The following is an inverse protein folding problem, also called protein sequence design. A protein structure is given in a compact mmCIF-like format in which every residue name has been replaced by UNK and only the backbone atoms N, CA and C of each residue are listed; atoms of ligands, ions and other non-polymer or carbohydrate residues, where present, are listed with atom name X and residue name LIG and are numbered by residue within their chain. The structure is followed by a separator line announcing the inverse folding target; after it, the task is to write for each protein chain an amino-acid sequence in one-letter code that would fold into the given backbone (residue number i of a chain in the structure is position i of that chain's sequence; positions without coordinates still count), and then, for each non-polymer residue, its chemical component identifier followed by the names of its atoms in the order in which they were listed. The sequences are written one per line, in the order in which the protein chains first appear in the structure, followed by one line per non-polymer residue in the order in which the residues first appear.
data_IF_067211828423
#
_entry.id   IF_067211828423
#
_cell.length_a   1.000
_cell.length_b   1.000
_cell.length_c   1.000
_cell.angle_alpha   90.00
_cell.angle_beta   90.00
_cell.angle_gamma   90.00
#
_symmetry.space_group_name_H-M   'P 1'
#
loop_
_entity.id
_entity.type
_entity.pdbx_description
1 polymer ?
#
# COMPACT_ATOMS: atom_id res chain seq x y z
N UNK A 1 23.58 -2.76 -10.45
CA UNK A 1 23.71 -3.11 -9.26
C UNK A 1 23.51 -2.52 -7.93
N UNK A 2 24.11 -1.48 -8.07
CA UNK A 2 23.59 -1.12 -6.24
C UNK A 2 22.68 -0.86 -5.57
N UNK A 3 21.32 -0.45 -6.64
CA UNK A 3 20.23 -0.89 -6.12
C UNK A 3 19.47 -2.15 -6.15
N UNK A 4 20.09 -3.50 -6.38
CA UNK A 4 19.53 -4.26 -6.14
C UNK A 4 20.20 -4.60 -5.21
N UNK A 5 21.29 -4.43 -4.79
CA UNK A 5 21.56 -4.90 -3.45
C UNK A 5 20.93 -3.69 -2.26
N UNK A 6 20.95 -3.00 -2.76
CA UNK A 6 19.92 -2.33 -1.42
C UNK A 6 18.97 -2.96 -0.97
N UNK A 7 18.36 -2.98 -1.98
CA UNK A 7 16.66 -3.92 -2.00
C UNK A 7 16.48 -5.15 -1.89
N UNK A 8 17.98 -5.96 -2.08
CA UNK A 8 18.12 -7.51 -1.38
C UNK A 8 18.84 -6.78 0.48
N UNK A 9 18.94 -6.10 0.63
CA UNK A 9 19.58 -5.86 1.93
C UNK A 9 18.43 -4.84 2.66
N UNK A 10 16.96 -4.98 2.12
CA UNK A 10 15.86 -4.09 2.57
C UNK A 10 15.73 -4.50 4.08
N UNK A 11 15.84 -5.39 4.75
CA UNK A 11 15.58 -5.75 6.08
C UNK A 11 16.06 -5.04 6.91
N UNK A 12 17.43 -4.34 6.45
CA UNK A 12 18.35 -3.27 7.21
C UNK A 12 17.32 -2.14 7.39
N UNK A 13 16.81 -1.54 8.33
CA UNK A 13 16.13 -0.13 8.36
C UNK A 13 17.00 1.02 8.08
N UNK A 14 18.25 1.16 8.27
CA UNK A 14 19.15 2.51 7.37
C UNK A 14 19.15 2.57 6.11
N UNK A 15 19.06 0.76 5.74
CA UNK A 15 19.21 0.80 3.84
C UNK A 15 17.61 1.01 3.66
N UNK A 16 16.42 0.53 3.90
CA UNK A 16 15.26 0.98 3.54
C UNK A 16 15.57 2.88 3.11
N UNK A 17 15.89 3.56 4.23
CA UNK A 17 15.74 4.54 5.01
C UNK A 17 16.86 5.21 3.41
N UNK A 18 17.67 4.99 3.39
CA UNK A 18 18.39 5.48 2.56
C UNK A 18 17.77 5.36 1.23
N UNK A 19 16.91 4.12 0.72
CA UNK A 19 16.03 3.86 -0.81
C UNK A 19 14.68 4.57 -0.83
N UNK A 20 14.42 5.09 0.66
CA UNK A 20 13.09 6.48 0.60
C UNK A 20 13.79 7.42 0.11
N UNK A 21 15.12 8.05 0.78
CA UNK A 21 15.37 8.72 0.20
C UNK A 21 16.22 8.79 -1.09
N UNK A 22 16.73 7.76 -1.64
CA UNK A 22 17.29 8.00 -2.90
C UNK A 22 15.57 8.24 -4.12
N UNK A 23 14.88 7.42 -3.61
CA UNK A 23 13.30 7.35 -4.33
C UNK A 23 13.03 8.81 -4.75
N UNK A 24 12.67 9.14 -3.49
CA UNK A 24 11.70 10.57 -3.10
C UNK A 24 12.77 11.86 -3.15
N UNK A 25 13.84 11.80 -3.81
CA UNK A 25 15.04 12.86 -3.74
C UNK A 25 14.11 13.82 -4.92
N UNK A 26 14.32 15.76 -4.59
CA UNK A 26 13.63 16.33 -5.59
C UNK A 26 14.77 16.17 -6.86
N UNK A 27 14.41 16.72 -7.93
CA UNK A 27 14.90 17.24 -8.95
C UNK A 27 15.87 18.18 -9.07
N UNK A 28 16.04 18.92 -8.07
CA UNK A 28 15.88 20.65 -7.69
C UNK A 28 17.51 20.50 -7.43
N UNK A 29 17.94 19.56 -6.42
CA UNK A 29 18.74 19.66 -6.01
C UNK A 29 20.21 19.17 -5.67
N UNK A 30 20.53 18.07 -7.28
CA UNK A 30 21.54 17.63 -7.75
C UNK A 30 22.14 17.50 -9.50
N UNK A 31 22.33 18.32 -9.81
CA UNK A 31 23.14 18.11 -11.41
C UNK A 31 22.84 16.81 -12.04
N UNK A 32 23.19 15.76 -11.50
CA UNK A 32 23.74 14.12 -11.86
C UNK A 32 22.19 13.68 -11.62
N UNK A 33 20.73 14.30 -11.22
CA UNK A 33 19.37 13.81 -11.16
C UNK A 33 18.67 13.10 -12.07
N UNK A 34 19.07 13.79 -13.39
CA UNK A 34 18.14 13.38 -14.31
C UNK A 34 18.81 11.91 -14.93
N UNK A 35 19.96 11.61 -14.85
CA UNK A 35 20.78 10.43 -15.24
C UNK A 35 20.34 9.39 -14.12
N UNK A 36 20.30 9.94 -12.52
CA UNK A 36 19.95 8.96 -11.92
C UNK A 36 18.38 8.33 -11.86
N UNK A 37 17.56 9.54 -12.16
CA UNK A 37 16.22 9.11 -12.25
C UNK A 37 15.66 8.31 -14.08
N UNK A 38 16.57 8.51 -14.48
CA UNK A 38 15.95 7.82 -16.11
C UNK A 38 17.00 5.97 -15.77
N UNK A 39 17.94 6.35 -14.78
CA UNK A 39 18.47 5.03 -14.52
C UNK A 39 17.79 3.94 -13.48
N UNK A 40 17.09 4.86 -12.31
CA UNK A 40 15.71 4.36 -11.52
C UNK A 40 14.65 4.07 -12.45
N UNK A 41 14.52 4.50 -13.63
CA UNK A 41 12.91 4.49 -14.17
C UNK A 41 12.83 2.64 -15.13
N UNK A 42 14.51 2.49 -15.65
CA UNK A 42 15.17 1.46 -16.28
C UNK A 42 15.49 0.41 -15.54
N UNK A 43 15.87 0.76 -14.48
CA UNK A 43 15.58 -0.52 -13.14
C UNK A 43 14.33 -0.94 -12.20
N UNK A 44 13.80 -1.41 -12.77
CA UNK A 44 12.67 -2.42 -11.76
C UNK A 44 12.04 -1.45 -10.96
N UNK A 45 12.76 -0.95 -10.01
CA UNK A 45 12.63 -0.84 -8.31
C UNK A 45 11.62 -1.44 -7.73
N UNK A 46 10.22 -0.30 -8.09
CA UNK A 46 9.31 -0.75 -7.76
C UNK A 46 8.48 -2.15 -7.61
N UNK A 47 9.21 -3.01 -9.06
CA UNK A 47 8.85 -4.30 -9.25
C UNK A 47 9.76 -5.45 -8.36
N UNK A 48 11.09 -4.75 -8.19
CA UNK A 48 12.06 -5.51 -6.98
C UNK A 48 10.97 -5.68 -5.76
N UNK A 49 10.82 -4.22 -5.25
CA UNK A 49 10.32 -3.84 -3.94
C UNK A 49 8.97 -4.49 -3.62
N UNK A 50 8.50 -4.91 -4.89
CA UNK A 50 6.87 -5.43 -4.95
C UNK A 50 7.11 -7.06 -4.36
N UNK A 51 7.93 -7.24 -5.08
CA UNK A 51 8.66 -8.85 -4.90
C UNK A 51 8.63 -9.03 -3.44
N UNK A 52 9.28 -8.55 -2.89
CA UNK A 52 9.28 -8.42 -1.35
C UNK A 52 8.28 -8.80 -0.47
N UNK A 53 7.09 -8.88 -1.11
CA UNK A 53 5.85 -9.30 -0.45
C UNK A 53 5.80 -10.76 -1.16
N UNK A 54 6.78 -11.49 -1.23
CA UNK A 54 6.89 -13.25 -1.31
C UNK A 54 6.51 -13.48 -0.15
N UNK A 55 6.57 -14.93 -0.28
CA UNK A 55 5.90 -15.41 1.24
C UNK A 55 7.35 -16.21 2.05
N UNK A 56 8.39 -16.13 1.25
CA UNK A 56 9.99 -16.41 1.55
C UNK A 56 10.50 -15.43 2.78
N UNK A 57 10.05 -13.98 2.47
CA UNK A 57 10.57 -12.89 3.05
C UNK A 57 10.10 -13.10 4.53
N UNK A 58 11.30 -12.38 5.33
CA UNK A 58 10.46 -11.80 6.44
C UNK A 58 9.57 -10.63 7.06
N UNK A 59 8.83 -10.86 8.20
CA UNK A 59 7.42 -9.73 8.33
C UNK A 59 8.30 -8.63 8.27
N UNK A 60 9.91 -8.52 8.79
CA UNK A 60 9.99 -7.22 8.71
C UNK A 60 11.05 -6.44 7.34
N UNK A 61 11.35 -7.42 6.06
CA UNK A 61 11.25 -7.10 5.34
C UNK A 61 10.11 -6.38 4.19
N UNK A 62 8.82 -7.30 4.80
CA UNK A 62 7.09 -6.72 4.67
C UNK A 62 7.14 -5.29 5.12
N UNK A 63 7.34 -4.95 6.21
CA UNK A 63 7.48 -3.97 6.71
C UNK A 63 8.52 -2.75 6.19
N UNK A 64 9.45 -2.96 5.91
CA UNK A 64 10.46 -2.24 5.09
C UNK A 64 9.84 -1.38 3.37
N UNK A 65 9.42 -2.89 2.91
CA UNK A 65 8.60 -2.92 1.69
C UNK A 65 8.01 -1.91 1.57
N UNK A 66 6.72 -2.12 2.27
CA UNK A 66 5.70 -0.96 2.44
C UNK A 66 5.88 0.22 2.76
N UNK A 67 6.94 0.48 4.04
CA UNK A 67 7.45 2.00 3.96
C UNK A 67 7.50 2.35 2.65
N UNK A 68 8.73 1.86 2.22
CA UNK A 68 9.47 2.31 0.67
C UNK A 68 8.18 2.84 0.33
N UNK A 69 7.40 1.81 -0.25
CA UNK A 69 6.64 2.18 -1.31
C UNK A 69 5.48 2.89 -1.02
N UNK A 70 4.90 3.14 0.32
CA UNK A 70 3.94 4.33 0.73
C UNK A 70 4.92 5.59 0.89
N UNK A 71 6.35 5.86 1.25
CA UNK A 71 6.69 7.09 0.76
C UNK A 71 7.11 7.56 -0.34
N UNK A 72 6.71 6.44 -1.59
CA UNK A 72 7.15 6.66 -3.22
C UNK A 72 5.24 7.10 -2.93
N UNK A 73 4.42 6.92 -2.73
CA UNK A 73 2.80 7.13 -3.07
C UNK A 73 2.68 9.09 -2.65
N UNK A 74 3.24 8.91 -2.17
CA UNK A 74 3.51 10.58 -0.68
C UNK A 74 4.63 11.83 -1.93
N UNK A 75 5.66 11.29 -2.33
CA UNK A 75 6.84 11.97 -2.37
C UNK A 75 7.56 11.73 -3.77
N UNK A 76 7.58 10.34 -4.54
CA UNK A 76 7.68 10.11 -5.60
C UNK A 76 7.72 11.08 -6.88
N UNK A 77 8.80 11.20 -7.92
CA UNK A 77 8.17 11.56 -8.90
C UNK A 77 7.17 11.15 -10.04
N UNK A 78 7.05 12.10 -11.00
CA UNK A 78 5.40 11.93 -11.97
C UNK A 78 5.26 10.39 -12.63
N UNK A 79 7.12 10.16 -12.63
CA UNK A 79 7.07 9.22 -13.73
C UNK A 79 6.92 7.48 -12.88
N UNK A 80 7.62 7.86 -11.82
CA UNK A 80 7.68 6.42 -10.76
C UNK A 80 5.79 6.38 -10.21
N UNK A 81 5.36 7.78 -9.49
CA UNK A 81 4.08 8.09 -9.19
C UNK A 81 3.12 7.07 -10.55
N UNK A 82 2.83 7.44 -11.72
CA UNK A 82 2.34 7.07 -12.64
C UNK A 82 2.53 5.45 -12.04
N UNK A 83 3.67 4.74 -12.09
CA UNK A 83 3.72 2.96 -12.53
C UNK A 83 3.31 2.81 -11.47
N UNK A 84 3.52 3.11 -9.74
CA UNK A 84 3.42 2.65 -8.59
C UNK A 84 1.10 2.52 -8.52
N UNK A 85 0.47 3.46 -9.12
CA UNK A 85 -0.60 3.97 -9.35
C UNK A 85 -0.94 3.16 -10.22
N UNK A 86 -0.56 2.17 -11.09
CA UNK A 86 -0.75 1.55 -12.12
C UNK A 86 -1.77 0.43 -12.16
N UNK A 87 -2.61 -0.42 -12.85
CA UNK A 87 -3.54 -1.54 -12.36
C UNK A 87 -2.60 -2.94 -11.88
N UNK A 88 -1.04 -2.77 -12.92
CA UNK A 88 -0.76 -3.82 -12.73
C UNK A 88 0.33 -3.89 -11.37
N UNK A 89 0.86 -2.91 -11.38
CA UNK A 89 1.22 -2.45 -9.81
C UNK A 89 0.39 -3.20 -8.98
N UNK A 90 -0.69 -2.45 -8.74
CA UNK A 90 -1.77 -2.92 -7.48
C UNK A 90 -2.24 -4.28 -7.89
N UNK A 91 -2.73 -4.71 -9.01
CA UNK A 91 -2.48 -6.15 -9.38
C UNK A 91 -1.59 -7.46 -9.00
N UNK A 92 -0.07 -7.12 -8.83
CA UNK A 92 1.02 -7.83 -8.60
C UNK A 92 0.87 -7.77 -6.60
N UNK A 93 0.38 -6.83 -6.29
CA UNK A 93 0.61 -6.66 -4.80
C UNK A 93 -0.34 -7.10 -4.56
N UNK A 94 -1.73 -8.13 -4.73
CA UNK A 94 -2.58 -8.46 -4.58
C UNK A 94 -2.60 -9.65 -5.09
N UNK A 95 -1.69 -10.20 -6.02
CA UNK A 95 -1.22 -11.77 -6.33
C UNK A 95 -0.95 -12.26 -4.75
N UNK A 96 0.08 -11.03 -4.19
CA UNK A 96 1.37 -11.75 -3.23
C UNK A 96 -0.02 -11.87 -2.05
N UNK A 97 -0.80 -10.30 -1.82
CA UNK A 97 -1.90 -10.42 -0.78
C UNK A 97 -2.45 -11.24 -0.55
N UNK A 98 -2.85 -12.23 -1.73
CA UNK A 98 -3.59 -13.41 -1.80
C UNK A 98 -3.64 -14.64 -2.02
N UNK A 99 -2.37 -15.28 -2.18
CA UNK A 99 -1.59 -16.20 -2.04
C UNK A 99 -1.87 -17.11 -0.58
N UNK A 100 -2.60 -17.91 -0.69
CA UNK A 100 -3.05 -19.07 0.30
C UNK A 100 -2.20 -19.39 1.23
N UNK A 101 -0.89 -19.40 0.94
CA UNK A 101 0.04 -19.82 2.25
C UNK A 101 1.03 -18.73 2.48
N UNK A 102 0.51 -17.46 2.70
CA UNK A 102 1.30 -16.29 3.07
C UNK A 102 1.54 -15.99 4.40
N UNK A 103 2.36 -15.40 4.78
CA UNK A 103 2.57 -14.51 6.35
C UNK A 103 1.16 -14.03 6.13
N UNK A 104 0.87 -13.27 7.33
CA UNK A 104 0.33 -12.26 7.65
C UNK A 104 0.28 -11.34 7.27
N UNK A 105 1.91 -10.78 7.67
CA UNK A 105 2.68 -9.61 7.13
C UNK A 105 2.41 -9.37 6.00
N UNK A 106 2.54 -10.34 5.17
CA UNK A 106 2.31 -9.67 3.96
C UNK A 106 0.82 -9.05 2.92
N UNK A 107 -0.63 -9.71 3.81
CA UNK A 107 -1.51 -9.12 3.88
C UNK A 107 -1.49 -7.75 3.83
N UNK A 108 -0.90 -7.27 5.38
CA UNK A 108 -1.27 -6.67 5.91
C UNK A 108 -0.17 -5.30 5.21
N UNK A 109 0.71 -5.44 5.05
CA UNK A 109 1.48 -4.23 4.59
C UNK A 109 1.17 -3.98 2.42
N UNK A 110 0.95 -5.12 1.98
CA UNK A 110 0.40 -4.54 0.80
C UNK A 110 -1.20 -4.22 0.68
N UNK A 111 -2.06 -4.18 2.00
CA UNK A 111 -3.18 -3.50 1.73
C UNK A 111 -2.57 -2.10 2.63
N UNK A 112 -1.52 -1.97 3.43
CA UNK A 112 -1.35 -0.44 3.68
C UNK A 112 -0.29 0.03 2.49
N UNK A 113 -0.07 -0.39 1.41
CA UNK A 113 0.46 0.32 0.16
C UNK A 113 -0.68 0.70 -0.94
N UNK A 114 -1.63 -0.35 -0.40
CA UNK A 114 -3.28 0.12 -1.53
C UNK A 114 -4.18 1.43 -0.96
N UNK A 115 -3.91 1.04 0.86
CA UNK A 115 -4.73 2.55 1.51
C UNK A 115 -3.94 3.50 1.60
N UNK A 116 -2.33 3.48 1.35
CA UNK A 116 -1.69 4.76 0.87
C UNK A 116 -1.95 4.87 -0.70
N UNK A 117 -2.10 4.68 -1.46
CA UNK A 117 -3.01 5.35 -2.80
C UNK A 117 -4.10 5.67 -2.92
N UNK A 118 -4.92 5.19 -2.29
CA UNK A 118 -6.35 5.61 -2.15
C UNK A 118 -6.13 6.77 -0.96
N UNK A 119 -5.61 7.10 0.51
CA UNK A 119 -5.54 8.15 0.66
C UNK A 119 -6.36 9.52 0.73
N UNK A 120 -6.82 10.23 0.62
CA UNK A 120 -7.46 11.46 0.01
C UNK A 120 -6.87 12.62 0.65
N UNK A 121 -6.07 12.10 2.21
CA UNK A 121 -5.41 12.97 3.08
C UNK A 121 -4.13 13.13 2.55
N UNK A 122 -3.30 12.47 1.36
CA UNK A 122 -2.43 12.43 0.40
C UNK A 122 -2.77 13.96 -0.25
N UNK A 123 -3.37 13.94 -0.79
CA UNK A 123 -3.68 15.91 -1.29
C UNK A 123 -3.48 17.22 -0.13
N UNK A 124 -4.14 16.97 0.57
CA UNK A 124 -3.94 17.90 1.87
C UNK A 124 -2.45 17.89 2.47
N UNK A 125 -1.73 16.82 2.51
CA UNK A 125 -0.35 16.56 3.27
C UNK A 125 0.65 17.24 2.04
N UNK A 126 0.47 16.75 0.65
CA UNK A 126 1.02 17.63 -0.25
C UNK A 126 0.95 19.20 -0.63
N UNK A 127 -0.02 19.20 -0.44
CA UNK A 127 -0.40 21.07 -0.20
C UNK A 127 0.24 21.68 0.64
N UNK A 128 0.60 21.14 1.70
CA UNK A 128 1.64 21.64 2.57
C UNK A 128 3.20 22.00 2.41
N UNK A 129 3.39 21.14 1.25
CA UNK A 129 4.79 20.71 1.03
C UNK A 129 4.93 21.34 -0.20
N UNK A 130 3.96 21.57 -0.95
CA UNK A 130 3.77 22.53 -2.29
C UNK A 130 3.86 23.88 -1.32
N UNK A 131 3.65 24.09 -0.64
CA UNK A 131 3.37 26.02 -0.05
C UNK A 131 4.92 26.17 1.09
N UNK A 132 5.60 25.09 0.83
CA UNK A 132 6.97 25.42 1.81
C UNK A 132 8.34 25.25 0.75
N UNK A 133 7.87 24.70 -0.76
CA UNK A 133 9.20 24.33 -1.56
C UNK A 133 9.26 25.49 -2.42
N UNK A 134 8.26 26.46 -2.45
CA UNK A 134 8.16 27.06 -4.22
C UNK A 134 8.21 26.73 -5.20
N UNK A 135 7.90 24.76 -5.52
CA UNK A 135 7.78 24.77 -6.60
C UNK A 135 6.98 24.59 -7.30
N UNK A 136 6.68 24.08 -8.27
CA UNK A 136 5.97 24.14 -9.57
C UNK A 136 5.54 22.59 -9.60
N UNK A 137 4.14 22.44 -9.65
CA UNK A 137 3.80 20.88 -9.56
C UNK A 137 4.07 19.64 -9.68
N UNK A 138 4.64 19.24 -8.60
CA UNK A 138 4.63 17.20 -8.99
C UNK A 138 2.56 17.27 -9.12
N UNK A 139 2.13 17.00 -10.06
CA UNK A 139 0.81 16.57 -10.21
C UNK A 139 0.49 15.60 -9.33
N UNK A 140 -0.70 15.88 -8.87
CA UNK A 140 -0.69 15.02 -7.25
C UNK A 140 -1.53 13.58 -8.17
N UNK A 141 -0.58 12.54 -7.82
CA UNK A 141 -1.46 11.18 -8.84
C UNK A 141 -2.28 10.19 -7.91
N UNK A 142 -3.37 10.55 -7.98
CA UNK A 142 -4.87 9.63 -7.46
C UNK A 142 -4.64 8.32 -8.46
N UNK A 143 -5.31 7.52 -7.96
CA UNK A 143 -4.96 6.39 -8.51
C UNK A 143 -6.07 6.29 -9.42
N UNK A 144 -6.17 6.02 -10.46
CA UNK A 144 -7.15 6.03 -11.73
C UNK A 144 -7.81 5.09 -11.89
N UNK A 145 -9.25 5.34 -12.13
CA UNK A 145 -10.33 4.20 -12.14
C UNK A 145 -10.12 2.99 -12.61
N UNK A 146 -9.46 2.95 -13.22
CA UNK A 146 -8.94 1.17 -13.65
C UNK A 146 -8.46 0.76 -12.46
N UNK A 147 -7.33 1.04 -11.96
CA UNK A 147 -6.82 0.55 -10.75
C UNK A 147 -7.36 1.02 -9.65
N UNK A 148 -8.36 1.78 -9.41
CA UNK A 148 -9.57 0.96 -8.83
C UNK A 148 -10.27 0.35 -8.77
N UNK A 149 -11.22 -0.10 -10.03
CA UNK A 149 -11.41 -0.94 -10.43
C UNK A 149 -10.79 -2.74 -10.13
N UNK A 150 -9.26 -3.01 -10.37
CA UNK A 150 -8.68 -3.55 -9.83
C UNK A 150 -8.48 -4.09 -8.15
N UNK A 151 -8.75 -3.33 -7.59
CA UNK A 151 -9.18 -3.42 -6.57
C UNK A 151 -10.16 -3.58 -6.30
N UNK A 152 -11.16 -3.88 -6.51
CA UNK A 152 -12.17 -4.10 -6.33
C UNK A 152 -12.55 -5.68 -6.91
N UNK A 153 -12.19 -5.67 -8.22
CA UNK A 153 -11.86 -7.06 -8.38
C UNK A 153 -11.49 -8.17 -7.04
N UNK A 154 -10.07 -7.90 -6.23
CA UNK A 154 -10.27 -8.36 -5.22
C UNK A 154 -10.81 -8.47 -3.92
N UNK A 155 -12.04 -7.44 -3.96
CA UNK A 155 -12.94 -7.44 -2.55
C UNK A 155 -13.51 -8.60 -2.06
N UNK A 156 -13.73 -9.77 -2.65
CA UNK A 156 -14.56 -10.43 -2.64
C UNK A 156 -13.70 -11.87 -2.36
N UNK A 157 -12.35 -11.57 -2.80
CA UNK A 157 -11.28 -12.46 -2.04
C UNK A 157 -10.93 -11.93 -0.42
N UNK A 158 -11.12 -10.92 -0.59
CA UNK A 158 -10.42 -10.07 1.05
C UNK A 158 -11.41 -10.80 1.86
N UNK A 159 -12.97 -10.24 1.48
CA UNK A 159 -13.87 -10.55 2.35
C UNK A 159 -14.14 -12.03 2.77
N UNK A 160 -13.61 -13.11 1.76
CA UNK A 160 -13.80 -14.16 2.54
C UNK A 160 -12.42 -14.16 3.25
N UNK A 161 -11.56 -13.66 3.97
CA UNK A 161 -10.45 -13.79 5.25
C UNK A 161 -10.77 -13.38 6.07
N UNK A 162 -11.99 -12.30 6.04
CA UNK A 162 -13.04 -11.71 7.29
C UNK A 162 -13.49 -12.62 7.65
N UNK A 163 -13.47 -14.01 7.44
CA UNK A 163 -14.62 -15.04 8.14
C UNK A 163 -13.15 -16.53 8.57
N UNK A 164 -12.36 -15.95 8.69
CA UNK A 164 -11.26 -16.97 9.31
C UNK A 164 -10.90 -16.90 10.74
N UNK A 165 -11.74 -17.86 11.54
CA UNK A 165 -11.81 -17.52 12.91
C UNK A 165 -10.03 -18.12 13.80
N UNK A 166 -8.83 -18.12 12.70
CA UNK A 166 -7.71 -18.43 13.37
C UNK A 166 -6.94 -17.20 13.95
N UNK A 167 -7.66 -16.63 14.51
CA UNK A 167 -7.00 -15.27 15.07
C UNK A 167 -6.31 -15.39 16.99
N UNK A 168 -5.18 -15.90 16.74
CA UNK A 168 -4.26 -16.47 18.19
C UNK A 168 -4.12 -15.28 19.05
N UNK A 169 -3.89 -13.28 18.96
CA UNK A 169 -3.80 -12.74 19.67
C UNK A 169 -5.12 -11.85 19.53
N UNK A 170 -5.35 -11.81 20.91
CA UNK A 170 -6.60 -11.17 21.71
C UNK A 170 -6.28 -9.52 21.61
N UNK A 171 -7.00 -8.84 21.06
CA UNK A 171 -7.20 -6.85 21.09
C UNK A 171 -8.11 -6.79 22.05
N UNK A 172 -7.41 -6.34 23.30
CA UNK A 172 -8.90 -6.23 24.32
C UNK A 172 -8.93 -4.83 23.64
N UNK A 173 -10.22 -4.15 23.63
CA UNK A 173 -10.97 -3.15 23.69
C UNK A 173 -11.39 -2.67 24.62
N UNK A 174 -11.75 -1.20 24.66
CA UNK A 174 -12.44 -0.69 26.02
C UNK A 174 -14.03 -1.21 26.22
N UNK A 175 -14.40 -2.53 25.56
CA UNK A 175 -15.75 -2.96 25.66
C UNK A 175 -15.52 -4.39 26.03
N UNK A 176 -14.52 -5.03 26.00
CA UNK A 176 -13.90 -6.11 26.12
C UNK A 176 -13.11 -7.15 25.41
N UNK A 177 -13.11 -8.22 24.81
CA UNK A 177 -12.54 -8.90 24.10
C UNK A 177 -13.76 -9.46 22.88
N UNK A 178 -13.00 -8.66 21.81
CA UNK A 178 -13.80 -9.45 20.57
C UNK A 178 -13.70 -10.81 20.38
N UNK A 179 -14.86 -12.03 19.77
CA UNK A 179 -14.48 -13.47 19.74
C UNK A 179 -15.36 -13.77 18.20
N UNK A 180 -15.01 -13.98 17.25
CA UNK A 180 -13.15 -14.39 17.54
C UNK A 180 -12.39 -13.25 17.29
N UNK A 181 -10.92 -13.14 18.10
CA UNK A 181 -10.55 -12.04 17.91
C UNK A 181 -10.75 -11.30 16.88
N UNK A 182 -10.40 -9.78 16.49
CA UNK A 182 -10.29 -9.19 15.06
C UNK A 182 -8.89 -9.11 14.80
N UNK A 183 -7.94 -9.24 15.28
CA UNK A 183 -6.10 -9.62 14.84
C UNK A 183 -5.74 -8.62 14.07
N UNK A 184 -4.45 -7.93 13.84
CA UNK A 184 -4.21 -7.16 12.79
C UNK A 184 -4.22 -7.32 11.46
N UNK A 185 -5.03 -8.57 10.58
CA UNK A 185 -5.08 -8.59 9.30
C UNK A 185 -6.73 -8.01 9.09
N UNK A 186 -7.48 -8.81 10.04
CA UNK A 186 -9.23 -8.50 9.90
C UNK A 186 -9.24 -7.05 9.91
N UNK A 187 -8.58 -6.37 11.28
CA UNK A 187 -8.34 -4.32 11.33
C UNK A 187 -7.68 -4.13 10.10
N UNK A 188 -7.41 -4.40 8.86
CA UNK A 188 -6.53 -3.86 8.11
C UNK A 188 -6.99 -4.02 7.03
N UNK A 189 -7.88 -5.13 6.37
CA UNK A 189 -8.91 -5.07 5.75
C UNK A 189 -10.22 -4.32 5.53
N UNK A 190 -10.64 -4.80 6.85
CA UNK A 190 -11.50 -3.25 7.25
C UNK A 190 -11.53 -2.02 7.08
N UNK A 191 -9.44 -1.64 7.56
CA UNK A 191 -9.24 -0.30 7.06
C UNK A 191 -9.24 0.10 5.51
N UNK A 192 -9.38 -1.19 4.48
CA UNK A 192 -9.23 -0.53 3.23
C UNK A 192 -10.29 -0.38 3.10
N UNK A 193 -11.46 -1.58 3.19
CA UNK A 193 -12.93 -1.35 2.87
C UNK A 193 -12.95 0.47 3.03
N UNK A 194 -12.59 0.38 4.38
CA UNK A 194 -12.97 2.30 4.83
C UNK A 194 -12.91 2.86 3.77
N UNK A 195 -11.22 3.08 3.47
CA UNK A 195 -10.57 3.85 2.75
C UNK A 195 -11.57 3.62 1.33
N UNK A 196 -11.72 2.32 0.59
CA UNK A 196 -12.20 2.74 -0.82
C UNK A 196 -13.55 3.41 -0.38
N UNK A 197 -14.16 3.15 0.62
CA UNK A 197 -15.62 3.81 0.49
C UNK A 197 -15.61 5.60 0.34
N UNK A 198 -14.22 5.96 1.19
CA UNK A 198 -13.97 7.26 0.80
C UNK A 198 -13.42 7.45 -0.12
N UNK A 199 -13.37 7.00 -1.57
CA UNK A 199 -12.59 7.44 -2.88
C UNK A 199 -14.12 7.94 -3.60
N UNK A 200 -15.42 7.36 -3.05
CA UNK A 200 -16.34 8.26 -3.70
C UNK A 200 -16.62 7.84 -4.96
N UNK A 201 -16.30 6.87 -5.83
CA UNK A 201 -16.64 6.50 -6.92
C UNK A 201 -18.08 5.98 -7.08
N UNK A 202 -19.18 5.65 -7.68
CA UNK A 202 -20.06 5.04 -8.19
C UNK A 202 -19.44 3.80 -8.17
N UNK A 203 -18.46 3.19 -8.98
CA UNK A 203 -18.41 1.66 -8.88
C UNK A 203 -17.82 1.16 -7.98
N UNK A 204 -17.27 1.84 -6.67
CA UNK A 204 -16.89 1.20 -5.72
C UNK A 204 -17.98 1.13 -4.54
N UNK A 205 -18.76 2.52 -4.65
CA UNK A 205 -19.92 2.13 -3.88
C UNK A 205 -21.12 1.05 -4.39
N UNK A 206 -21.01 0.86 -5.37
CA UNK A 206 -22.23 0.18 -5.91
C UNK A 206 -21.50 -1.75 -6.00
N UNK A 207 -20.02 -1.92 -5.54
CA UNK A 207 -19.16 -3.59 -5.24
C UNK A 207 -19.48 -3.74 -3.95
N UNK A 208 -19.21 -2.29 -3.05
CA UNK A 208 -19.43 -2.31 -1.91
C UNK A 208 -20.73 -2.75 -1.09
N UNK A 209 -21.74 -2.63 -1.97
CA UNK A 209 -23.24 -2.56 -1.68
C UNK A 209 -23.53 -4.56 -2.01
N UNK A 210 -22.94 -4.64 -3.57
CA UNK A 210 -22.95 -6.02 -3.89
C UNK A 210 -22.65 -6.83 -3.23
N UNK A 211 -21.29 -7.04 -2.73
CA UNK A 211 -20.43 -7.54 -1.62
C UNK A 211 -20.83 -7.50 0.29
N UNK A 212 -22.35 -7.01 0.13
CA UNK A 212 -22.23 -6.64 1.54
C UNK A 212 -20.99 -6.14 2.79
N UNK A 213 -19.93 -5.64 2.13
CA UNK A 213 -18.64 -5.54 2.60
C UNK A 213 -19.08 -4.56 3.89
N UNK A 214 -19.78 -3.60 4.13
CA UNK A 214 -19.92 -2.69 5.07
C UNK A 214 -20.70 -3.67 6.37
N UNK A 215 -22.06 -4.14 6.10
CA UNK A 215 -22.31 -5.07 7.00
C UNK A 215 -21.16 -6.17 7.42
N UNK A 216 -20.58 -7.17 6.61
CA UNK A 216 -19.80 -7.88 7.06
C UNK A 216 -18.66 -7.43 7.75
N UNK A 217 -17.92 -6.08 7.31
CA UNK A 217 -17.06 -5.19 8.50
C UNK A 217 -17.77 -4.94 10.07
N UNK A 218 -18.79 -4.63 9.87
CA UNK A 218 -19.72 -4.22 11.15
C UNK A 218 -20.05 -5.57 12.13
N UNK A 219 -20.21 -6.45 11.28
CA UNK A 219 -20.77 -8.00 12.13
C UNK A 219 -19.56 -8.49 13.08
N UNK A 220 -17.97 -7.92 12.41
CA UNK A 220 -16.91 -8.22 13.26
C UNK A 220 -17.02 -8.20 14.61
N UNK A 221 -17.39 -6.42 14.61
CA UNK A 221 -17.16 -5.98 16.31
C UNK A 221 -18.54 -6.83 17.20
N UNK A 222 -19.53 -6.92 16.53
CA UNK A 222 -20.57 -7.61 17.21
C UNK A 222 -20.72 -9.30 17.37
N UNK A 223 -20.12 -10.05 16.98
CA UNK A 223 -19.66 -11.23 17.26
C UNK A 223 -19.35 -11.03 18.75
#
# INVERSE_FOLDING_TARGET
EIVVQLVDLIGITSVMEVLIRLIGADETIYSNYADTMQWLENTDVLGMIADKFSSSDSPEVHANAAEILCAVTRCAPPSLAAKICSPSFVGRLFCHALEGSRPKSVLVHSLSVCISLLDPKRLASASYQAFRSNVSHGALVTASPETVDGMLESLGNLLNLLDTSTAENVLPTTYGCLRPPLGKHRLKIVEFISVLLTVGSETAEQELISQSAIKRSIDLFFE
#
